data_IF_359736352963
#
_entry.id   IF_359736352963
#
_cell.length_a   1.000
_cell.length_b   1.000
_cell.length_c   1.000
_cell.angle_alpha   90.00
_cell.angle_beta   90.00
_cell.angle_gamma   90.00
#
_symmetry.space_group_name_H-M   'P 1'
#
loop_
_entity.id
_entity.type
_entity.pdbx_description
1 polymer ?
#
# COMPACT_ATOMS: atom_id res chain seq x y z
N UNK A 1 -16.92 16.21 -18.61
CA UNK A 1 -17.25 15.98 -16.67
C UNK A 1 -19.16 16.34 -16.91
N UNK A 2 -19.39 14.67 -16.28
CA UNK A 2 -20.72 15.17 -16.11
C UNK A 2 -21.09 16.19 -15.07
N UNK A 3 -22.67 16.35 -15.20
CA UNK A 3 -22.99 17.62 -14.78
C UNK A 3 -22.87 17.50 -13.47
N UNK A 4 -23.62 16.25 -13.00
CA UNK A 4 -23.60 16.12 -11.46
C UNK A 4 -21.67 16.41 -10.70
N UNK A 5 -20.88 16.29 -11.37
CA UNK A 5 -19.55 16.46 -10.87
C UNK A 5 -19.48 18.18 -11.31
N UNK A 6 -19.74 18.55 -12.06
CA UNK A 6 -19.52 20.32 -11.69
C UNK A 6 -20.38 20.79 -10.97
N UNK A 7 -21.82 20.42 -10.59
CA UNK A 7 -22.09 20.95 -9.16
C UNK A 7 -21.59 20.61 -8.32
N UNK A 8 -20.92 19.68 -7.82
CA UNK A 8 -20.06 19.66 -6.44
C UNK A 8 -18.74 20.38 -6.75
N UNK A 9 -17.94 20.33 -7.65
CA UNK A 9 -16.71 21.35 -7.84
C UNK A 9 -16.84 22.45 -7.71
N UNK A 10 -18.18 23.06 -8.40
CA UNK A 10 -18.73 24.08 -8.04
C UNK A 10 -18.97 24.90 -6.82
N UNK A 11 -19.03 24.01 -5.73
CA UNK A 11 -19.29 23.93 -4.43
C UNK A 11 -18.15 24.62 -4.00
N UNK A 12 -16.61 24.49 -4.31
CA UNK A 12 -15.44 24.77 -3.71
C UNK A 12 -15.01 24.56 -2.59
N UNK A 13 -15.96 23.70 -1.55
CA UNK A 13 -15.00 23.46 0.23
C UNK A 13 -14.56 22.13 0.43
N UNK A 14 -15.18 21.34 -0.31
CA UNK A 14 -14.11 20.10 0.22
C UNK A 14 -14.59 19.38 -1.13
N UNK A 15 -13.98 19.71 -2.34
CA UNK A 15 -13.81 18.88 -3.54
C UNK A 15 -13.06 19.62 -4.72
N UNK A 16 -12.44 18.95 -5.11
CA UNK A 16 -11.35 20.06 -6.21
C UNK A 16 -11.72 18.66 -7.52
N UNK A 17 -10.88 19.15 -8.20
CA UNK A 17 -10.77 18.22 -9.78
C UNK A 17 -9.29 18.38 -10.35
N UNK A 18 -8.46 17.55 -10.02
CA UNK A 18 -7.20 17.58 -10.66
C UNK A 18 -6.96 16.70 -12.19
N UNK A 19 -6.04 17.55 -13.04
CA UNK A 19 -6.52 16.86 -14.67
C UNK A 19 -5.22 16.51 -14.32
N UNK A 20 -4.83 15.21 -14.66
CA UNK A 20 -3.31 14.68 -14.71
C UNK A 20 -3.36 13.68 -15.71
N UNK A 21 -1.85 13.59 -16.38
CA UNK A 21 -1.45 12.62 -17.17
C UNK A 21 -1.87 11.28 -17.09
N UNK A 22 -2.45 10.57 -18.11
CA UNK A 22 -2.73 9.14 -17.84
C UNK A 22 -2.00 7.66 -18.01
N UNK A 23 -1.53 7.96 -16.50
CA UNK A 23 -0.65 6.59 -16.03
C UNK A 23 -0.99 5.50 -16.06
N UNK A 24 -1.87 5.28 -15.74
CA UNK A 24 -2.95 3.84 -15.64
C UNK A 24 -3.02 4.05 -13.94
N UNK A 25 -3.35 3.28 -13.58
CA UNK A 25 -3.75 3.08 -12.31
C UNK A 25 -2.73 3.71 -10.69
N UNK A 26 -1.35 4.14 -11.52
CA UNK A 26 -0.35 5.62 -10.45
C UNK A 26 -1.76 6.51 -9.92
N UNK A 27 -2.46 6.74 -11.05
CA UNK A 27 -2.77 8.16 -10.96
C UNK A 27 -3.76 8.39 -9.90
N UNK A 28 -4.26 7.37 -8.97
CA UNK A 28 -4.61 7.53 -7.29
C UNK A 28 -3.94 8.26 -6.70
N UNK A 29 -2.26 7.89 -6.52
CA UNK A 29 -1.65 8.59 -5.31
C UNK A 29 -0.75 9.13 -5.90
N UNK A 30 0.01 8.78 -6.91
CA UNK A 30 1.20 9.66 -7.87
C UNK A 30 1.76 10.88 -7.87
N UNK A 31 -0.13 11.70 -8.15
CA UNK A 31 0.16 12.75 -8.74
C UNK A 31 -0.20 13.50 -6.93
N UNK A 32 -0.65 13.13 -6.03
CA UNK A 32 -0.71 13.78 -4.77
C UNK A 32 0.67 13.66 -3.64
N UNK A 33 1.21 12.79 -4.08
CA UNK A 33 2.69 12.22 -3.93
C UNK A 33 4.15 13.37 -4.38
N UNK A 34 3.29 13.59 -5.88
CA UNK A 34 4.67 14.75 -6.03
C UNK A 34 4.57 15.95 -5.45
N UNK A 35 3.06 16.97 -5.81
CA UNK A 35 2.42 17.63 -5.10
C UNK A 35 3.16 17.78 -3.60
N UNK A 36 2.78 16.84 -2.75
CA UNK A 36 3.48 16.82 -1.42
C UNK A 36 5.22 16.42 -1.06
N UNK A 37 5.10 16.27 -2.30
CA UNK A 37 7.07 16.06 -2.20
C UNK A 37 7.55 17.50 -2.94
N UNK A 38 6.67 18.33 -3.30
CA UNK A 38 7.37 19.69 -4.03
C UNK A 38 7.03 20.77 -2.97
N UNK A 39 5.97 20.49 -2.04
CA UNK A 39 5.56 20.98 -1.04
C UNK A 39 6.14 21.19 -0.07
N UNK A 40 6.61 20.30 0.69
CA UNK A 40 7.17 19.22 1.38
C UNK A 40 6.37 19.53 2.65
N UNK A 41 5.20 18.62 2.22
CA UNK A 41 4.05 18.93 3.37
C UNK A 41 4.00 17.04 3.58
N UNK A 42 2.77 16.88 4.97
CA UNK A 42 2.95 15.54 5.06
C UNK A 42 1.04 15.06 5.55
N UNK A 43 0.39 14.82 4.87
CA UNK A 43 -0.74 15.04 5.05
C UNK A 43 -1.09 13.89 5.19
N UNK A 44 -2.40 13.48 5.60
CA UNK A 44 -3.02 12.26 5.67
C UNK A 44 -3.83 11.69 4.00
N UNK A 45 -3.20 10.90 3.84
CA UNK A 45 -3.90 10.91 2.22
C UNK A 45 -4.66 9.65 2.23
N UNK A 46 -5.98 9.27 1.56
CA UNK A 46 -6.89 8.34 1.63
C UNK A 46 -7.24 7.68 0.41
N UNK A 47 -7.04 6.65 -0.04
CA UNK A 47 -7.49 6.25 -1.80
C UNK A 47 -9.05 6.17 -1.44
N UNK A 48 -9.48 6.24 -2.45
CA UNK A 48 -11.14 6.01 -2.04
C UNK A 48 -10.98 5.72 -4.10
N UNK A 49 -12.40 4.33 -3.83
CA UNK A 49 -12.66 3.64 -5.76
C UNK A 49 -13.75 4.57 -5.85
N UNK A 50 -14.16 4.84 -7.19
CA UNK A 50 -15.41 5.51 -7.26
C UNK A 50 -16.50 4.65 -7.66
N UNK A 51 -16.28 3.21 -7.46
CA UNK A 51 -17.34 2.15 -7.32
C UNK A 51 -17.60 1.44 -6.30
N UNK A 52 -17.08 2.09 -5.28
CA UNK A 52 -17.38 1.29 -3.80
C UNK A 52 -18.38 2.18 -2.74
N UNK A 53 -18.98 1.83 -2.21
CA UNK A 53 -19.82 2.37 -1.00
C UNK A 53 -19.01 2.14 0.34
N UNK A 54 -18.35 3.47 1.10
CA UNK A 54 -17.61 2.59 2.06
C UNK A 54 -19.16 2.63 3.42
N UNK A 55 -18.55 2.17 4.24
CA UNK A 55 -19.32 2.36 5.60
C UNK A 55 -19.12 3.24 6.53
N UNK A 56 -20.08 4.61 6.94
CA UNK A 56 -20.17 5.56 7.51
C UNK A 56 -18.80 5.31 8.51
N UNK A 57 -18.45 4.66 8.92
CA UNK A 57 -17.16 4.89 10.05
C UNK A 57 -15.76 4.23 9.29
N UNK A 58 -16.26 4.29 8.09
CA UNK A 58 -14.06 3.92 7.32
C UNK A 58 -13.43 4.95 7.86
N UNK A 59 -13.64 6.66 7.51
CA UNK A 59 -12.99 7.36 8.11
C UNK A 59 -11.94 7.19 9.14
N UNK A 60 -13.02 6.66 10.03
CA UNK A 60 -13.17 7.04 11.49
C UNK A 60 -11.76 5.58 12.07
N UNK A 61 -12.29 4.34 11.48
CA UNK A 61 -11.65 3.65 11.51
C UNK A 61 -10.02 3.67 10.81
N UNK A 62 -9.69 4.05 9.75
CA UNK A 62 -8.76 4.34 9.15
C UNK A 62 -8.16 5.23 9.56
N UNK A 63 -8.32 6.43 10.45
CA UNK A 63 -7.39 7.71 11.05
C UNK A 63 -6.87 7.00 12.24
N UNK A 64 -8.00 6.70 13.11
CA UNK A 64 -7.22 5.61 14.36
C UNK A 64 -6.45 4.88 14.75
N UNK A 65 -6.70 3.58 13.77
CA UNK A 65 -5.52 2.55 13.30
C UNK A 65 -4.33 3.64 13.34
N UNK A 66 -4.44 4.33 11.87
CA UNK A 66 -3.06 5.13 11.55
C UNK A 66 -2.37 5.52 12.72
N UNK A 67 -3.10 6.23 13.76
CA UNK A 67 -2.79 7.46 14.78
C UNK A 67 -2.11 5.93 15.74
N UNK A 68 -2.81 5.10 15.89
CA UNK A 68 -2.01 4.31 16.80
C UNK A 68 -1.32 3.29 16.47
N UNK A 69 -0.97 3.27 15.47
CA UNK A 69 0.50 2.03 14.94
C UNK A 69 0.88 3.11 14.04
N UNK A 70 1.03 4.48 13.94
CA UNK A 70 1.99 4.60 12.99
C UNK A 70 2.48 4.30 11.31
N UNK A 71 1.69 3.88 10.88
CA UNK A 71 1.30 2.94 9.88
C UNK A 71 0.10 3.36 8.60
N UNK A 72 0.75 2.52 7.96
CA UNK A 72 -0.08 2.46 6.49
C UNK A 72 -1.32 2.10 6.79
N UNK A 73 -2.57 1.74 6.47
CA UNK A 73 -3.82 1.47 6.87
C UNK A 73 -4.67 0.52 5.65
N UNK A 74 -4.39 -0.54 5.37
CA UNK A 74 -5.70 -1.26 4.04
C UNK A 74 -6.65 -1.73 4.34
N UNK A 75 -7.74 -1.54 3.65
CA UNK A 75 -9.08 -2.47 4.23
C UNK A 75 -8.89 -3.45 3.84
N UNK A 76 -8.26 -4.30 2.63
CA UNK A 76 -7.47 -5.64 2.20
C UNK A 76 -5.86 -5.61 1.39
N UNK A 77 -5.61 -6.26 1.61
CA UNK A 77 -4.19 -7.19 0.99
C UNK A 77 -4.00 -8.81 1.48
N UNK A 78 -2.62 -8.80 0.89
CA UNK A 78 -2.11 -9.94 1.46
C UNK A 78 -0.59 -9.66 2.42
N UNK A 79 -0.52 -10.95 3.30
CA UNK A 79 0.96 -11.34 3.97
C UNK A 79 2.16 -12.50 2.75
N UNK A 80 2.94 -11.07 2.41
CA UNK A 80 3.78 -11.63 1.60
C UNK A 80 4.61 -12.63 2.55
N UNK A 81 5.11 -13.51 1.44
CA UNK A 81 6.19 -14.64 2.75
C UNK A 81 7.90 -15.00 1.54
N UNK A 82 8.37 -14.97 1.95
CA UNK A 82 9.71 -15.26 1.75
C UNK A 82 10.54 -16.75 2.07
N UNK A 83 10.67 -17.61 1.43
CA UNK A 83 11.44 -18.55 1.36
C UNK A 83 12.65 -18.89 0.83
N UNK A 84 13.75 -18.90 1.66
CA UNK A 84 14.73 -19.00 1.50
C UNK A 84 15.07 -17.20 1.80
N UNK A 85 16.11 -16.97 -0.36
CA UNK A 85 16.57 -15.52 -0.32
C UNK A 85 15.41 -14.71 -1.44
N UNK A 86 13.99 -15.46 -1.58
CA UNK A 86 13.16 -15.35 -2.95
C UNK A 86 12.15 -14.77 -1.80
N UNK A 87 11.29 -13.78 -2.69
CA UNK A 87 9.72 -13.89 -2.28
C UNK A 87 8.65 -14.94 -3.44
N UNK A 88 8.09 -15.54 -2.32
CA UNK A 88 7.15 -16.53 -2.72
C UNK A 88 6.19 -15.78 -3.81
N UNK A 89 5.56 -16.75 -4.24
CA UNK A 89 4.71 -16.29 -5.46
C UNK A 89 3.29 -15.70 -5.39
N UNK A 90 2.97 -15.03 -6.17
CA UNK A 90 1.65 -14.02 -5.60
C UNK A 90 0.77 -14.56 -5.50
N UNK A 91 0.47 -16.00 -5.64
CA UNK A 91 -0.56 -16.87 -5.89
C UNK A 91 -0.47 -17.54 -4.15
N UNK A 92 0.85 -17.65 -3.86
CA UNK A 92 0.97 -18.07 -2.63
C UNK A 92 0.48 -17.22 -1.39
N UNK A 93 0.58 -15.99 -1.38
CA UNK A 93 0.48 -15.00 -0.94
C UNK A 93 -1.17 -14.29 -0.91
N UNK A 94 -1.93 -15.15 -1.46
CA UNK A 94 -3.19 -14.78 -1.33
C UNK A 94 -4.19 -15.75 -1.05
N UNK A 95 -2.80 -17.19 -0.64
CA UNK A 95 -3.64 -18.32 0.30
C UNK A 95 -3.21 -18.02 2.28
N UNK A 96 -2.24 -16.90 1.82
CA UNK A 96 -1.60 -16.76 3.49
C UNK A 96 -2.32 -16.54 4.15
N UNK A 97 -2.44 -16.96 5.36
CA UNK A 97 -2.94 -15.84 6.31
C UNK A 97 -2.36 -14.21 6.90
N UNK A 98 -3.33 -13.66 7.06
CA UNK A 98 -3.36 -11.98 6.97
C UNK A 98 -2.50 -11.92 8.62
N UNK A 99 -1.65 -11.46 8.33
CA UNK A 99 -1.37 -10.80 9.56
C UNK A 99 -2.00 -9.63 9.59
N UNK A 100 -2.34 -9.16 10.96
CA UNK A 100 -2.93 -7.74 11.52
C UNK A 100 -1.68 -6.34 10.89
N UNK A 101 -0.73 -6.95 11.45
CA UNK A 101 -0.03 -5.76 11.59
C UNK A 101 1.26 -6.21 10.98
N UNK A 102 2.37 -5.99 9.51
CA UNK A 102 3.51 -6.29 9.55
C UNK A 102 3.99 -5.72 7.95
N UNK A 103 5.32 -5.20 8.14
CA UNK A 103 6.33 -4.93 7.15
C UNK A 103 5.58 -5.67 5.82
N UNK A 104 5.48 -7.24 5.65
CA UNK A 104 5.26 -8.04 4.61
C UNK A 104 3.56 -7.76 4.12
N UNK A 105 2.92 -6.94 5.10
CA UNK A 105 1.67 -6.51 4.42
C UNK A 105 1.71 -5.99 3.36
N UNK A 106 0.72 -6.75 2.03
CA UNK A 106 0.57 -6.03 0.86
C UNK A 106 -0.41 -5.25 0.65
N UNK A 107 -0.73 -4.05 0.37
CA UNK A 107 -2.15 -3.81 0.13
C UNK A 107 -2.43 -3.35 -1.03
N UNK A 108 -3.70 -4.18 -1.71
CA UNK A 108 -4.06 -4.72 -3.04
C UNK A 108 -4.74 -3.36 -4.07
N UNK A 109 -4.68 -1.92 -3.29
CA UNK A 109 -4.85 -0.44 -4.30
C UNK A 109 -6.38 -0.49 -3.98
N UNK A 110 -7.29 -1.33 -3.07
CA UNK A 110 -8.82 -1.52 -3.35
C UNK A 110 -9.09 -1.14 -2.43
N UNK A 111 -10.53 -0.97 -1.91
CA UNK A 111 -11.56 -0.20 -0.74
C UNK A 111 -10.86 0.20 0.19
N UNK A 112 -9.81 1.24 -0.39
CA UNK A 112 -9.08 2.14 0.16
C UNK A 112 -8.05 2.05 0.95
N UNK A 113 -7.13 2.77 0.97
CA UNK A 113 -5.29 2.53 2.00
C UNK A 113 -5.30 3.82 1.98
N UNK A 114 -4.91 3.89 3.69
CA UNK A 114 -4.82 5.62 4.18
C UNK A 114 -2.53 5.41 4.20
N UNK A 115 -2.18 6.71 3.38
CA UNK A 115 -0.53 6.37 3.31
C UNK A 115 -0.55 8.04 4.17
N UNK A 116 0.94 8.44 4.09
CA UNK A 116 1.08 9.44 4.27
C UNK A 116 2.62 9.97 3.56
N UNK A 117 2.97 10.94 3.35
CA UNK A 117 4.13 11.15 2.28
C UNK A 117 5.19 10.44 2.58
N UNK A 118 5.66 10.64 4.05
CA UNK A 118 6.81 10.09 4.73
C UNK A 118 6.99 8.97 4.77
N UNK A 119 6.25 7.88 4.44
CA UNK A 119 6.54 6.66 4.07
C UNK A 119 7.13 6.29 2.41
N UNK A 120 7.19 7.21 1.96
CA UNK A 120 7.95 7.12 0.55
C UNK A 120 9.16 8.26 0.58
N UNK A 121 10.07 7.38 -0.51
CA UNK A 121 11.21 8.01 -0.95
C UNK A 121 11.07 9.07 -2.17
N UNK A 122 11.54 10.24 -2.50
CA UNK A 122 10.65 10.75 -3.88
C UNK A 122 11.27 9.95 -5.45
N UNK A 123 12.26 8.91 -4.88
CA UNK A 123 12.36 8.16 -5.75
C UNK A 123 10.73 7.32 -6.70
N UNK A 124 9.68 7.48 -5.76
CA UNK A 124 8.22 6.50 -5.62
C UNK A 124 7.69 6.88 -6.92
N UNK A 125 7.66 8.14 -7.29
CA UNK A 125 7.10 9.36 -8.18
C UNK A 125 7.86 9.28 -9.37
N UNK A 126 8.99 8.90 -9.66
CA UNK A 126 10.06 8.58 -10.85
C UNK A 126 9.17 7.68 -11.81
N UNK A 127 8.42 8.88 -12.63
CA UNK A 127 7.13 7.92 -13.58
C UNK A 127 8.11 7.30 -15.05
N UNK A 128 9.56 7.82 -15.05
CA UNK A 128 9.95 7.14 -16.41
C UNK A 128 10.23 5.04 -15.26
N UNK A 129 10.24 5.36 -14.05
CA UNK A 129 10.90 4.04 -13.62
C UNK A 129 9.63 3.19 -13.67
N UNK A 130 8.57 3.84 -12.55
CA UNK A 130 7.28 3.22 -12.76
C UNK A 130 6.71 2.63 -14.03
N UNK A 131 6.92 3.46 -14.51
CA UNK A 131 6.05 3.03 -15.78
C UNK A 131 6.77 1.86 -16.86
N UNK A 132 8.40 2.02 -16.74
CA UNK A 132 9.20 0.72 -17.49
C UNK A 132 9.03 -0.66 -16.37
N UNK A 133 8.97 -0.45 -15.16
CA UNK A 133 9.39 -1.67 -14.33
C UNK A 133 8.17 -2.25 -14.32
N UNK A 134 6.81 -1.39 -14.01
CA UNK A 134 5.70 -1.85 -13.29
C UNK A 134 4.50 -0.90 -13.91
N UNK A 135 4.34 -1.25 -15.08
CA UNK A 135 3.62 -0.26 -15.47
C UNK A 135 1.80 -0.32 -15.25
N UNK A 136 1.61 -1.49 -14.84
CA UNK A 136 0.06 -2.15 -14.47
C UNK A 136 0.05 -2.86 -12.75
N UNK A 137 0.74 -2.35 -12.00
CA UNK A 137 1.28 -3.21 -10.42
C UNK A 137 1.82 -2.23 -9.40
N UNK A 138 0.68 -1.10 -9.68
CA UNK A 138 1.46 0.17 -8.13
C UNK A 138 1.22 -0.30 -7.30
N UNK A 139 0.04 -1.21 -7.03
CA UNK A 139 0.62 -1.82 -5.66
C UNK A 139 1.71 -2.37 -5.14
N UNK A 140 2.27 -2.89 -6.12
CA UNK A 140 3.17 -3.75 -5.74
C UNK A 140 4.75 -2.90 -5.75
N UNK A 141 4.40 -1.80 -6.50
CA UNK A 141 5.64 -0.73 -6.70
C UNK A 141 5.42 -0.20 -5.43
N UNK A 142 4.49 0.71 -5.15
CA UNK A 142 4.46 1.01 -3.69
C UNK A 142 4.56 0.24 -2.79
N UNK A 143 4.13 -0.88 -2.27
CA UNK A 143 4.71 -1.80 -1.67
C UNK A 143 5.91 -1.46 -1.13
N UNK A 144 6.95 -1.78 -2.77
CA UNK A 144 8.28 -2.14 -2.63
C UNK A 144 8.73 -0.43 -1.36
N UNK A 145 8.67 0.42 -2.33
CA UNK A 145 9.37 1.90 -1.69
C UNK A 145 9.11 1.96 -0.29
N UNK A 146 7.37 1.20 0.40
CA UNK A 146 7.36 1.76 1.91
C UNK A 146 8.05 0.71 2.52
N UNK A 147 8.56 -0.38 1.86
CA UNK A 147 8.73 -1.55 2.97
C UNK A 147 10.58 -1.21 3.02
N UNK A 148 11.24 -0.75 1.78
CA UNK A 148 12.83 -0.19 2.18
C UNK A 148 12.42 0.89 3.16
N UNK A 149 11.71 1.28 3.58
CA UNK A 149 10.75 2.42 4.74
C UNK A 149 11.10 1.86 6.07
N UNK A 150 11.26 0.50 5.90
CA UNK A 150 10.39 -0.19 7.28
C UNK A 150 8.92 -0.24 7.39
N UNK A 151 7.97 0.24 6.62
CA UNK A 151 6.59 0.63 6.63
C UNK A 151 5.98 -0.21 7.36
N UNK A 152 5.14 -0.31 8.42
CA UNK A 152 4.16 -1.15 8.75
C UNK A 152 2.83 -1.31 7.87
N UNK A 153 2.18 -2.04 7.62
CA UNK A 153 0.70 -1.68 6.79
C UNK A 153 -0.03 -2.34 8.07
N UNK A 154 -1.27 -1.75 8.54
CA UNK A 154 -2.63 -2.54 9.20
C UNK A 154 -2.94 -3.36 7.90
N UNK A 155 -3.38 -4.20 7.80
CA UNK A 155 -4.42 -5.02 7.19
C UNK A 155 -5.76 -5.12 8.32
N UNK A 156 -7.12 -4.16 8.33
CA UNK A 156 -8.24 -4.78 8.67
C UNK A 156 -8.64 -5.43 8.44
N UNK A 157 -8.92 -6.55 6.84
CA UNK A 157 -9.70 -7.41 6.75
C UNK A 157 -9.01 -8.55 7.80
N UNK A 158 -7.85 -8.48 7.92
CA UNK A 158 -7.02 -9.36 9.16
C UNK A 158 -8.48 -9.40 10.57
N UNK A 159 -8.58 -8.79 10.72
CA UNK A 159 -9.65 -8.39 11.86
C UNK A 159 -11.01 -8.16 11.64
N UNK A 160 -11.54 -9.00 10.30
CA UNK A 160 -13.20 -9.26 10.08
C UNK A 160 -13.36 -7.81 9.52
N UNK A 161 -13.16 -6.65 9.19
CA UNK A 161 -13.48 -5.92 8.55
C UNK A 161 -13.66 -5.99 7.44
N UNK A 162 -14.97 -5.71 6.61
CA UNK A 162 -15.56 -6.25 5.79
C UNK A 162 -14.79 -6.16 4.34
N UNK A 163 -14.96 -7.02 3.45
CA UNK A 163 -14.89 -6.30 1.88
C UNK A 163 -15.98 -5.59 1.40
N UNK A 164 -15.59 -4.53 0.84
CA UNK A 164 -16.15 -3.66 0.40
C UNK A 164 -17.44 -3.79 -0.68
N UNK A 165 -18.56 -3.66 -0.81
CA UNK A 165 -19.82 -3.67 -1.81
C UNK A 165 -19.08 -2.75 -2.90
N UNK A 166 -19.05 -3.62 -3.77
CA UNK A 166 -19.00 -2.18 -5.32
C UNK A 166 -20.68 -2.21 -5.47
N UNK A 167 -20.40 -0.76 -5.82
CA UNK A 167 -22.08 -0.41 -6.40
C UNK A 167 -22.53 -0.45 -7.91
N UNK A 168 -21.74 -1.25 -8.45
CA UNK A 168 -21.93 -2.21 -10.08
C UNK A 168 -21.66 -3.11 -9.99
N UNK A 169 -22.24 -4.15 -10.75
CA UNK A 169 -21.91 -4.97 -11.66
C UNK A 169 -20.81 -5.13 -12.70
N UNK A 170 -19.25 -4.57 -11.79
CA UNK A 170 -18.47 -4.93 -12.79
C UNK A 170 -18.50 -6.04 -13.70
N UNK A 171 -18.50 -5.61 -15.04
CA UNK A 171 -18.21 -6.22 -16.17
C UNK A 171 -16.68 -7.05 -16.05
N UNK A 172 -16.54 -8.59 -15.86
CA UNK A 172 -15.27 -8.73 -15.70
C UNK A 172 -14.66 -9.18 -17.03
N UNK A 173 -15.08 -8.78 -17.87
CA UNK A 173 -14.36 -9.39 -19.19
C UNK A 173 -13.29 -8.00 -19.28
N UNK A 174 -13.34 -6.81 -18.53
CA UNK A 174 -12.67 -5.55 -19.29
C UNK A 174 -11.94 -5.50 -17.95
N UNK A 175 -12.10 -6.10 -16.66
CA UNK A 175 -11.03 -6.31 -15.62
C UNK A 175 -9.58 -5.88 -15.74
N UNK A 176 -8.72 -5.12 -15.35
CA UNK A 176 -6.77 -5.08 -14.96
C UNK A 176 -6.58 -6.19 -14.78
N UNK A 177 -7.47 -6.98 -13.61
CA UNK A 177 -6.92 -8.38 -13.04
C UNK A 177 -6.63 -9.24 -14.49
N UNK A 178 -8.13 -9.93 -15.36
CA UNK A 178 -7.97 -10.38 -16.85
C UNK A 178 -7.04 -9.98 -17.50
N UNK A 179 -6.82 -9.25 -17.90
CA UNK A 179 -5.96 -8.25 -18.64
C UNK A 179 -4.59 -8.59 -18.69
N UNK A 180 -3.71 -8.06 -17.06
CA UNK A 180 -2.91 -7.60 -17.05
C UNK A 180 -2.03 -9.43 -16.24
N UNK A 181 -3.14 -9.55 -15.21
CA UNK A 181 -2.42 -10.49 -14.13
C UNK A 181 -3.03 -11.55 -14.09
N UNK A 182 -3.91 -12.04 -15.08
CA UNK A 182 -4.87 -13.26 -15.31
C UNK A 182 -3.18 -14.71 -15.79
N UNK A 183 -1.88 -14.12 -16.15
CA UNK A 183 -1.11 -15.44 -16.28
C UNK A 183 0.19 -14.82 -15.86
N UNK A 184 0.30 -14.66 -14.75
CA UNK A 184 1.55 -14.05 -13.83
C UNK A 184 2.43 -12.94 -14.11
N UNK A 185 1.42 -12.03 -14.21
CA UNK A 185 2.09 -10.64 -14.69
C UNK A 185 2.85 -10.03 -13.44
N UNK A 186 1.99 -10.16 -12.01
CA UNK A 186 2.62 -9.57 -11.21
C UNK A 186 4.03 -10.14 -10.46
N UNK A 187 3.90 -11.52 -10.82
CA UNK A 187 5.16 -12.19 -10.60
C UNK A 187 5.86 -11.96 -11.66
N UNK A 188 6.32 -11.35 -12.69
CA UNK A 188 7.31 -10.86 -13.36
C UNK A 188 6.93 -9.24 -12.77
N UNK A 189 6.26 -8.81 -12.44
CA UNK A 189 6.56 -7.27 -12.39
C UNK A 189 7.55 -7.53 -10.66
N UNK A 190 7.04 -8.66 -9.67
CA UNK A 190 8.15 -8.52 -9.05
C UNK A 190 9.44 -9.04 -9.16
N UNK A 191 9.90 -9.67 -9.69
CA UNK A 191 11.16 -9.54 -10.45
C UNK A 191 11.55 -8.60 -11.18
N UNK A 192 11.17 -7.62 -11.72
CA UNK A 192 11.45 -6.34 -12.01
C UNK A 192 11.93 -5.39 -11.13
N UNK A 193 11.14 -5.13 -10.16
CA UNK A 193 11.41 -4.43 -9.11
C UNK A 193 12.33 -4.74 -8.08
N UNK A 194 12.27 -6.25 -7.72
CA UNK A 194 13.34 -6.44 -7.25
C UNK A 194 14.92 -6.35 -8.01
N UNK A 195 14.92 -6.51 -9.52
CA UNK A 195 16.24 -6.27 -10.29
C UNK A 195 16.30 -4.57 -10.31
N UNK A 196 15.33 -3.93 -10.09
CA UNK A 196 15.49 -2.51 -10.05
C UNK A 196 15.93 -2.26 -8.47
N UNK A 197 15.47 -2.50 -7.67
CA UNK A 197 16.11 -2.27 -6.59
C UNK A 197 17.42 -2.82 -6.01
N UNK A 198 18.25 -3.69 -6.23
CA UNK A 198 19.30 -4.20 -6.77
C UNK A 198 20.27 -3.23 -7.49
N UNK A 199 19.63 -2.31 -8.42
CA UNK A 199 20.08 -1.04 -9.11
C UNK A 199 20.57 -0.15 -9.10
N UNK A 200 19.43 0.37 -7.92
CA UNK A 200 19.30 1.60 -7.36
C UNK A 200 19.49 1.63 -6.06
N UNK A 201 19.05 0.61 -5.47
CA UNK A 201 19.82 0.63 -3.56
C UNK A 201 20.61 -0.27 -3.07
N UNK A 202 21.42 -0.59 -4.15
CA UNK A 202 22.25 -2.06 -3.63
C UNK A 202 21.71 -2.85 -3.66
N UNK A 203 20.97 -3.92 -3.37
CA UNK A 203 20.43 -5.01 -3.14
C UNK A 203 18.68 -5.06 -2.99
N UNK A 204 18.43 -6.35 -3.50
CA UNK A 204 16.70 -6.64 -3.48
C UNK A 204 16.31 -6.78 -2.27
N UNK A 205 14.65 -6.16 -2.33
CA UNK A 205 14.08 -6.03 -1.10
C UNK A 205 13.97 -7.15 -0.55
N UNK A 206 13.41 -8.30 -0.88
CA UNK A 206 13.62 -9.80 -0.18
C UNK A 206 14.26 -9.79 1.00
N UNK A 207 16.08 -9.79 0.45
CA UNK A 207 17.55 -9.74 1.48
C UNK A 207 17.63 -8.55 2.38
N UNK A 208 16.75 -7.79 2.37
CA UNK A 208 16.36 -6.80 3.08
C UNK A 208 15.70 -7.29 4.62
N UNK A 209 14.55 -7.98 3.88
CA UNK A 209 13.25 -8.17 4.52
C UNK A 209 14.10 -10.00 5.19
N UNK A 210 14.61 -10.58 5.24
CA UNK A 210 14.93 -11.83 5.53
C UNK A 210 14.71 -11.93 6.91
N UNK A 211 15.71 -10.96 7.84
CA UNK A 211 16.04 -10.84 8.90
C UNK A 211 15.04 -10.11 9.82
N UNK A 212 14.20 -9.59 9.16
CA UNK A 212 13.02 -9.33 9.58
C UNK A 212 11.92 -10.11 9.86
N UNK A 213 11.74 -10.86 8.82
CA UNK A 213 10.67 -12.10 8.84
C UNK A 213 10.61 -12.93 9.81
N UNK A 214 11.92 -13.06 10.55
CA UNK A 214 12.28 -13.67 11.77
C UNK A 214 11.93 -13.00 13.20
N UNK A 215 11.67 -11.98 12.89
CA UNK A 215 11.28 -10.72 13.97
C UNK A 215 9.78 -10.97 14.26
N UNK A 216 8.86 -10.70 13.54
CA UNK A 216 7.34 -10.84 13.29
C UNK A 216 6.43 -11.53 14.51
N UNK A 217 7.18 -12.63 14.77
CA UNK A 217 6.27 -13.51 15.45
C UNK A 217 5.45 -13.42 17.11
N UNK A 218 4.87 -12.21 17.09
CA UNK A 218 3.56 -12.61 18.02
C UNK A 218 2.57 -11.73 17.76
N UNK A 219 0.81 -13.48 18.17
CA UNK A 219 -0.17 -13.37 17.72
C UNK A 219 -1.19 -12.59 18.46
N UNK A 220 -2.01 -12.11 17.49
CA UNK A 220 -3.39 -10.67 18.00
C UNK A 220 -4.05 -11.41 19.77
N UNK A 221 -3.89 -12.27 19.92
CA UNK A 221 -4.19 -12.91 20.98
C UNK A 221 -4.37 -12.19 22.26
N UNK A 222 -3.12 -11.05 21.98
CA UNK A 222 -2.60 -10.35 23.46
C UNK A 222 -3.13 -8.63 23.09
N UNK A 223 -3.86 -8.58 22.23
CA UNK A 223 -4.54 -7.40 21.70
C UNK A 223 -5.66 -6.54 22.39
N UNK A 224 -6.33 -7.19 22.76
CA UNK A 224 -8.15 -7.01 23.23
C UNK A 224 -7.93 -6.48 24.39
N UNK A 225 -6.98 -6.28 25.44
CA UNK A 225 -7.50 -5.70 26.12
C UNK A 225 -7.00 -4.05 26.93
N UNK A 226 -6.19 -3.19 25.97
CA UNK A 226 -5.39 -2.12 26.45
C UNK A 226 -5.98 -1.22 25.58
N UNK A 227 -6.84 -0.81 26.25
CA UNK A 227 -7.60 0.76 26.13
C UNK A 227 -6.36 2.27 25.31
N UNK A 228 -5.78 2.68 24.50
CA UNK A 228 -5.36 3.91 24.59
C UNK A 228 -4.04 4.60 24.35
N UNK A 229 -3.29 3.48 23.88
CA UNK A 229 -1.91 3.89 24.18
C UNK A 229 -1.50 3.15 22.76
N UNK A 230 -0.67 4.31 22.16
CA UNK A 230 -0.46 4.51 20.52
C UNK A 230 0.53 2.96 20.80
N UNK A 231 0.51 2.11 19.80
CA UNK A 231 1.17 0.99 19.64
C UNK A 231 2.38 1.06 18.52
N UNK A 232 3.16 2.13 18.85
CA UNK A 232 4.37 2.12 18.27
C UNK A 232 5.31 0.62 18.82
N UNK A 233 5.26 -0.46 18.58
CA UNK A 233 6.15 -1.39 19.19
C UNK A 233 7.83 -0.80 18.75
N UNK A 234 8.11 -0.98 19.91
CA UNK A 234 9.18 -0.69 19.71
C UNK A 234 10.53 -1.47 18.77
N UNK A 235 9.91 -2.73 18.29
CA UNK A 235 9.97 -3.87 17.46
C UNK A 235 10.10 -3.52 16.01
N UNK A 236 9.38 -2.32 15.53
CA UNK A 236 9.29 -1.95 14.37
C UNK A 236 10.36 -0.39 13.86
N UNK A 237 10.48 0.26 15.38
CA UNK A 237 11.82 1.05 15.51
C UNK A 237 13.32 0.23 15.41
N UNK A 238 13.50 -0.71 15.69
CA UNK A 238 14.37 -1.92 15.81
C UNK A 238 14.42 -2.49 14.10
N UNK A 239 13.42 -2.72 13.55
CA UNK A 239 13.41 -3.14 12.25
C UNK A 239 13.74 -2.23 11.45
N UNK A 240 13.27 -0.96 11.35
CA UNK A 240 13.86 0.34 10.77
C UNK A 240 15.12 0.51 10.65
N UNK A 241 15.83 0.77 11.85
CA UNK A 241 17.28 0.66 12.36
C UNK A 241 18.16 -0.40 11.51
N UNK A 242 17.62 -1.11 11.47
CA UNK A 242 18.46 -2.51 11.10
C UNK A 242 17.97 -2.38 9.45
N UNK A 243 17.20 -2.20 8.71
CA UNK A 243 16.94 -1.59 7.60
C UNK A 243 18.11 -0.67 6.92
N UNK A 244 17.97 0.49 7.76
CA UNK A 244 18.59 1.33 7.50
C UNK A 244 20.29 1.61 7.73
N UNK A 245 20.83 0.96 8.55
CA UNK A 245 22.50 0.22 8.78
C UNK A 245 22.94 -0.46 7.71
N UNK A 246 22.19 -1.18 6.63
CA UNK A 246 22.21 -1.60 5.79
C UNK A 246 22.81 -0.85 4.84
N UNK A 247 22.54 0.42 4.62
CA UNK A 247 22.51 1.40 3.59
C UNK A 247 24.06 1.98 3.82
N UNK A 248 24.84 1.77 3.05
CA UNK A 248 26.15 2.05 2.66
C UNK A 248 25.99 2.98 1.82
#
# INVERSE_FOLDING_TARGET
MPESLRVIANSKQLFEIQWVKNTGPYRKLIPVLEHCFEFKTNPIIITCDDDVIYPRNFLDVMVSTHLAFDAIVACRGYTMSISGDVFDTYRTWQGNEKKFVSILNLPTGKDGILYRPKYFDVSVVRERDFLRVAPSADDIWLKWHTAVRATPVVLLSAIGFPELRNSQEVDTRVSLYRKYNKAGGNDAAITKIEQHFVENFGEALCHRLVPLAALECEPISTLSSRTGTCLKTAKYDEAFRLIQSKVK
#
